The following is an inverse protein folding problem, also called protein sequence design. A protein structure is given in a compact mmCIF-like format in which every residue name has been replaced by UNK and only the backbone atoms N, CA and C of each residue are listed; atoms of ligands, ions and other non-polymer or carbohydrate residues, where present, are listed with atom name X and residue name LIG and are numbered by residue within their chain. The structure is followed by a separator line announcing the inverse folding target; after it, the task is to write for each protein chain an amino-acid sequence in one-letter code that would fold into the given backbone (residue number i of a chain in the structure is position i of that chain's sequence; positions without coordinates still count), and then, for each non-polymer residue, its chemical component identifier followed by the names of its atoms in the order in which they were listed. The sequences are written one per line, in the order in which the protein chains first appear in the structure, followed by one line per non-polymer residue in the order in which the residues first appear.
data_IF_928315969372
#
_entry.id   IF_928315969372
#
_cell.length_a   1.000
_cell.length_b   1.000
_cell.length_c   1.000
_cell.angle_alpha   90.00
_cell.angle_beta   90.00
_cell.angle_gamma   90.00
#
_symmetry.space_group_name_H-M   'P 1'
#
loop_
_entity.id
_entity.type
_entity.pdbx_description
1 polymer ?
#
# COMPACT_ATOMS: atom_id res chain seq x y z
N UNK A 1 -12.76 -2.07 -20.25
CA UNK A 1 -12.63 -2.65 -18.24
C UNK A 1 -11.64 -1.83 -18.01
N UNK A 2 -10.31 -2.44 -17.97
CA UNK A 2 -8.95 -2.37 -17.57
C UNK A 2 -8.37 -0.81 -17.02
N UNK A 3 -9.22 0.02 -18.12
CA UNK A 3 -8.78 1.55 -17.50
C UNK A 3 -9.33 1.85 -16.59
N UNK A 4 -10.89 1.87 -16.28
CA UNK A 4 -11.79 1.91 -15.47
C UNK A 4 -11.07 1.76 -13.91
N UNK A 5 -10.95 0.21 -13.89
CA UNK A 5 -10.47 0.09 -12.66
C UNK A 5 -9.12 0.37 -12.30
N UNK A 6 -8.10 1.10 -13.48
CA UNK A 6 -7.05 1.36 -12.80
C UNK A 6 -7.20 3.17 -12.45
N UNK A 7 -8.30 3.68 -13.19
CA UNK A 7 -8.55 5.36 -12.56
C UNK A 7 -9.68 5.05 -11.77
N UNK A 8 -10.36 3.73 -11.05
CA UNK A 8 -10.90 3.94 -9.81
C UNK A 8 -10.01 3.44 -8.38
N UNK A 9 -9.46 2.83 -8.80
CA UNK A 9 -8.74 2.36 -7.71
C UNK A 9 -7.08 3.68 -7.43
N UNK A 10 -6.81 4.51 -8.30
CA UNK A 10 -6.06 5.50 -8.42
C UNK A 10 -6.49 6.67 -7.76
N UNK A 11 -7.81 7.09 -8.52
CA UNK A 11 -8.87 7.98 -7.59
C UNK A 11 -8.84 8.06 -6.37
N UNK A 12 -9.50 6.22 -5.60
CA UNK A 12 -9.53 5.83 -4.21
C UNK A 12 -8.49 6.72 -3.43
N UNK A 13 -6.79 6.62 -4.08
CA UNK A 13 -5.74 7.11 -3.47
C UNK A 13 -4.75 6.21 -3.59
N UNK A 14 -4.67 4.82 -4.70
CA UNK A 14 -3.91 4.02 -4.64
C UNK A 14 -2.66 4.93 -5.71
N UNK A 15 -1.32 5.12 -4.91
CA UNK A 15 -0.29 6.28 -5.55
C UNK A 15 0.11 5.42 -6.92
N UNK A 16 0.10 6.36 -7.90
CA UNK A 16 0.21 6.22 -9.43
C UNK A 16 1.70 5.45 -9.46
N UNK A 17 2.90 5.88 -8.83
CA UNK A 17 4.25 5.31 -8.68
C UNK A 17 4.16 3.94 -8.11
N UNK A 18 3.12 3.19 -7.72
CA UNK A 18 2.89 2.19 -6.99
C UNK A 18 2.59 0.99 -8.80
N UNK A 19 1.93 1.41 -9.50
CA UNK A 19 1.29 0.57 -10.42
C UNK A 19 2.71 0.10 -11.33
N UNK A 20 3.94 -0.12 -11.40
CA UNK A 20 5.69 -0.21 -11.67
C UNK A 20 5.75 -2.03 -10.69
N UNK A 21 5.15 -2.09 -9.68
CA UNK A 21 4.78 -2.94 -9.00
C UNK A 21 3.64 -3.92 -8.89
N UNK A 22 2.74 -3.80 -9.88
CA UNK A 22 1.64 -4.30 -10.03
C UNK A 22 1.29 -5.67 -9.28
N UNK A 23 2.19 -6.83 -9.30
CA UNK A 23 1.86 -8.01 -9.18
C UNK A 23 2.05 -7.92 -7.40
N UNK A 24 2.56 -6.96 -6.77
CA UNK A 24 3.01 -6.81 -5.00
C UNK A 24 1.62 -5.76 -4.65
N UNK A 25 1.36 -5.07 -5.75
CA UNK A 25 0.08 -4.23 -5.34
C UNK A 25 -1.38 -4.75 -5.24
N UNK A 26 -1.36 -5.84 -6.47
CA UNK A 26 -2.38 -6.44 -6.52
C UNK A 26 -2.48 -7.68 -6.17
N UNK A 27 -1.56 -8.13 -4.77
CA UNK A 27 -1.86 -9.36 -4.22
C UNK A 27 -2.74 -9.27 -3.33
N UNK A 28 -3.93 -9.90 -3.49
CA UNK A 28 -4.88 -10.46 -2.35
C UNK A 28 -4.75 -10.88 -1.09
N UNK A 29 -4.01 -11.42 -0.85
CA UNK A 29 -3.38 -12.29 0.43
C UNK A 29 -3.83 -11.53 1.97
N UNK A 30 -3.76 -10.17 1.99
CA UNK A 30 -4.00 -10.09 2.93
C UNK A 30 -5.85 -9.41 2.95
N UNK A 31 -6.18 -9.70 2.16
CA UNK A 31 -7.77 -9.06 1.73
C UNK A 31 -7.90 -10.68 2.71
N UNK A 32 -7.97 -11.51 3.05
CA UNK A 32 -8.46 -13.06 3.29
C UNK A 32 -8.37 -12.71 4.60
N UNK A 33 -7.68 -12.10 5.29
CA UNK A 33 -7.41 -11.48 6.59
C UNK A 33 -9.10 -10.45 6.91
N UNK A 34 -9.38 -9.49 5.95
CA UNK A 34 -10.34 -8.66 6.27
C UNK A 34 -11.33 -9.21 6.03
N UNK A 35 -11.77 -10.37 5.38
CA UNK A 35 -12.90 -11.18 4.91
C UNK A 35 -13.68 -11.85 6.27
N UNK A 36 -13.09 -12.58 6.89
CA UNK A 36 -13.50 -12.79 7.81
C UNK A 36 -14.00 -11.61 9.00
N UNK A 37 -13.42 -10.32 8.81
CA UNK A 37 -13.92 -9.27 9.68
C UNK A 37 -15.28 -8.94 9.12
N UNK A 38 -15.67 -8.72 7.64
CA UNK A 38 -16.78 -8.63 7.02
C UNK A 38 -17.87 -9.57 7.19
N UNK A 39 -17.49 -11.22 7.00
CA UNK A 39 -18.35 -11.64 7.69
C UNK A 39 -19.02 -11.93 9.04
N UNK A 40 -18.13 -11.34 10.33
CA UNK A 40 -18.60 -11.25 11.43
C UNK A 40 -19.63 -10.19 11.19
N UNK A 41 -18.78 -8.99 10.96
CA UNK A 41 -19.55 -7.61 11.15
C UNK A 41 -21.12 -7.14 10.49
N UNK A 42 -20.82 -7.78 8.86
CA UNK A 42 -21.88 -7.55 8.00
C UNK A 42 -22.04 -9.08 7.27
N UNK A 43 -22.45 -9.65 8.06
CA UNK A 43 -22.68 -11.33 7.75
C UNK A 43 -23.77 -11.73 6.29
N UNK A 44 -24.55 -10.41 6.39
CA UNK A 44 -25.20 -10.65 4.78
C UNK A 44 -25.03 -10.39 3.63
N UNK A 45 -23.68 -9.23 3.72
CA UNK A 45 -23.16 -8.64 2.47
C UNK A 45 -22.79 -10.02 1.09
N UNK A 46 -22.32 -11.08 1.50
CA UNK A 46 -21.91 -11.72 0.34
C UNK A 46 -23.14 -12.52 -0.38
N UNK A 47 -24.47 -12.34 0.44
CA UNK A 47 -25.94 -12.93 -0.12
C UNK A 47 -26.26 -11.81 -0.87
N UNK A 48 -25.89 -10.37 -0.57
CA UNK A 48 -26.95 -9.21 -0.78
C UNK A 48 -25.68 -8.77 -2.39
N UNK A 49 -24.53 -9.07 -2.31
CA UNK A 49 -23.62 -8.83 -3.40
C UNK A 49 -24.04 -9.69 -4.58
N UNK A 50 -24.30 -10.86 -4.52
CA UNK A 50 -24.51 -11.65 -5.54
C UNK A 50 -26.02 -11.57 -5.60
N UNK A 51 -27.10 -11.24 -5.13
CA UNK A 51 -28.67 -11.10 -5.20
C UNK A 51 -29.28 -10.17 -6.04
N UNK A 52 -28.74 -9.10 -5.10
CA UNK A 52 -29.17 -7.68 -5.03
C UNK A 52 -28.61 -6.75 -6.39
N UNK A 53 -29.62 -6.26 -6.60
CA UNK A 53 -29.08 -5.15 -7.65
C UNK A 53 -28.22 -4.03 -7.40
N UNK A 54 -27.11 -3.69 -8.20
CA UNK A 54 -26.68 -2.42 -7.73
C UNK A 54 -24.90 -3.09 -7.24
N UNK A 55 -25.05 -4.01 -7.61
CA UNK A 55 -23.63 -5.03 -6.68
C UNK A 55 -23.15 -5.47 -7.93
N UNK A 56 -21.49 -5.58 -8.43
CA UNK A 56 -21.06 -6.29 -9.40
C UNK A 56 -21.34 -7.92 -9.71
N UNK A 57 -22.01 -8.37 -8.53
CA UNK A 57 -22.05 -9.65 -8.74
C UNK A 57 -23.74 -9.66 -9.07
N UNK A 58 -24.25 -9.17 -9.82
CA UNK A 58 -25.32 -8.78 -10.48
C UNK A 58 -25.63 -7.45 -11.91
N UNK A 59 -24.16 -6.69 -11.41
CA UNK A 59 -24.53 -5.88 -12.24
C UNK A 59 -24.34 -6.46 -14.05
N UNK A 60 -25.10 -5.90 -15.17
CA UNK A 60 -24.82 -6.02 -16.06
C UNK A 60 -23.95 -5.62 -17.37
N UNK A 61 -22.78 -5.64 -16.93
CA UNK A 61 -21.00 -5.36 -17.55
C UNK A 61 -20.18 -6.25 -17.46
N UNK A 62 -19.45 -5.64 -18.48
CA UNK A 62 -18.05 -6.26 -18.34
C UNK A 62 -16.79 -6.73 -17.32
N UNK A 63 -17.44 -6.02 -16.10
CA UNK A 63 -16.35 -6.33 -14.90
C UNK A 63 -17.20 -7.10 -14.38
N UNK A 64 -18.87 -6.81 -14.34
CA UNK A 64 -19.60 -7.98 -13.10
C UNK A 64 -19.72 -9.21 -14.03
N UNK A 65 -19.53 -9.53 -15.17
CA UNK A 65 -19.73 -10.82 -16.38
C UNK A 65 -17.78 -11.20 -15.36
N UNK A 66 -16.83 -10.60 -15.38
CA UNK A 66 -15.93 -10.87 -15.13
C UNK A 66 -15.46 -11.44 -13.83
N UNK A 67 -16.39 -11.03 -12.55
CA UNK A 67 -16.48 -11.21 -11.25
C UNK A 67 -17.43 -12.67 -11.40
N UNK A 68 -18.54 -12.70 -11.86
CA UNK A 68 -19.32 -14.02 -11.82
C UNK A 68 -18.46 -14.89 -12.33
N UNK A 69 -17.77 -14.93 -13.32
CA UNK A 69 -16.61 -16.08 -13.88
C UNK A 69 -15.93 -16.50 -12.65
N UNK A 70 -15.62 -15.72 -11.98
CA UNK A 70 -14.19 -16.07 -11.27
C UNK A 70 -14.85 -17.06 -9.97
N UNK A 71 -16.45 -17.00 -9.70
CA UNK A 71 -17.21 -17.43 -8.69
C UNK A 71 -17.00 -18.91 -8.31
N UNK A 72 -17.06 -19.49 -7.64
CA UNK A 72 -16.83 -21.00 -7.41
C UNK A 72 -17.28 -20.87 -5.95
N UNK A 73 -18.67 -22.10 -6.31
CA UNK A 73 -19.63 -22.46 -5.61
C UNK A 73 -20.16 -24.03 -5.84
N UNK A 74 -19.64 -24.92 -4.89
CA UNK A 74 -19.23 -26.45 -4.77
C UNK A 74 -19.39 -26.69 -4.02
N UNK A 75 -21.12 -28.01 -3.44
CA UNK A 75 -20.41 -28.71 -2.88
C UNK A 75 -20.50 -30.14 -3.22
N UNK A 76 -19.48 -30.47 -2.07
CA UNK A 76 -18.93 -31.78 -2.59
C UNK A 76 -19.15 -33.08 -1.11
N UNK A 77 -19.21 -34.33 -1.91
CA UNK A 77 -19.53 -35.09 -0.69
C UNK A 77 -18.47 -35.92 -0.18
N UNK A 78 -18.72 -36.87 1.22
CA UNK A 78 -17.17 -37.21 1.97
C UNK A 78 -17.26 -38.06 1.03
N UNK A 79 -16.40 -38.94 0.42
CA UNK A 79 -16.47 -40.22 0.13
C UNK A 79 -16.26 -41.42 1.36
N UNK A 80 -14.81 -40.54 1.80
CA UNK A 80 -13.98 -41.49 3.21
C UNK A 80 -13.16 -40.45 4.08
N UNK A 81 -13.35 -40.93 5.18
CA UNK A 81 -13.28 -40.14 6.34
C UNK A 81 -11.39 -41.33 7.08
N UNK A 82 -10.36 -40.20 6.81
CA UNK A 82 -9.42 -40.60 6.94
C UNK A 82 -8.85 -39.62 8.62
N UNK A 83 -8.23 -40.67 9.55
CA UNK A 83 -7.19 -39.92 10.70
C UNK A 83 -6.45 -40.35 10.09
N UNK A 84 -5.80 -39.14 10.10
CA UNK A 84 -3.98 -39.17 10.02
C UNK A 84 -3.51 -38.85 11.17
N UNK A 85 -3.01 -39.62 12.48
CA UNK A 85 -2.40 -39.89 13.62
C UNK A 85 -3.58 -38.86 14.56
N UNK A 86 -3.38 -38.11 15.15
CA UNK A 86 -3.99 -37.95 16.40
C UNK A 86 -4.78 -36.42 16.17
N UNK A 87 -3.85 -35.01 15.15
CA UNK A 87 -4.64 -33.87 15.08
C UNK A 87 -4.68 -33.40 13.63
N UNK A 88 -5.00 -34.67 12.82
CA UNK A 88 -5.27 -34.33 11.26
C UNK A 88 -6.36 -35.59 11.16
N UNK A 89 -7.33 -35.21 9.99
CA UNK A 89 -8.18 -35.59 9.27
C UNK A 89 -7.99 -35.02 8.48
N UNK A 90 -8.49 -36.34 7.13
CA UNK A 90 -8.40 -36.60 5.67
C UNK A 90 -9.38 -36.38 5.29
N UNK A 91 -10.20 -35.38 4.75
CA UNK A 91 -11.39 -35.88 3.88
C UNK A 91 -11.37 -36.05 2.22
N UNK A 92 -11.94 -37.31 1.81
CA UNK A 92 -11.83 -37.73 0.65
C UNK A 92 -13.16 -37.19 0.15
N UNK A 93 -12.89 -36.46 -0.88
CA UNK A 93 -14.13 -35.12 -1.67
C UNK A 93 -14.19 -36.83 -2.97
N UNK A 94 -16.01 -36.42 -3.25
CA UNK A 94 -15.84 -37.01 -4.56
C UNK A 94 -15.51 -36.17 -6.10
N UNK A 95 -15.57 -34.84 -5.40
CA UNK A 95 -15.50 -33.77 -6.51
C UNK A 95 -14.63 -32.43 -5.60
N UNK A 96 -13.57 -31.95 -6.39
CA UNK A 96 -13.41 -30.77 -5.64
C UNK A 96 -13.12 -29.55 -6.99
N UNK A 97 -13.08 -28.05 -6.61
CA UNK A 97 -12.96 -26.97 -7.65
C UNK A 97 -11.30 -26.65 -8.00
N UNK A 98 -10.91 -26.33 -8.84
CA UNK A 98 -9.34 -25.77 -9.01
C UNK A 98 -8.72 -25.81 -7.55
N UNK A 99 -7.61 -25.77 -7.18
CA UNK A 99 -7.22 -24.85 -6.02
C UNK A 99 -6.98 -23.49 -6.59
N UNK A 100 -7.61 -22.46 -6.28
CA UNK A 100 -7.27 -21.15 -6.45
C UNK A 100 -7.51 -19.90 -5.33
N UNK A 101 -7.20 -18.91 -4.86
CA UNK A 101 -6.99 -18.06 -3.73
C UNK A 101 -8.40 -17.68 -3.37
N UNK A 102 -8.61 -17.62 -2.25
CA UNK A 102 -9.68 -17.16 -1.20
C UNK A 102 -10.77 -18.62 -0.92
N UNK A 103 -10.72 -19.71 -1.33
CA UNK A 103 -11.49 -20.75 -1.15
C UNK A 103 -11.76 -20.72 0.23
N UNK A 104 -12.81 -20.73 0.41
CA UNK A 104 -13.70 -20.73 1.77
C UNK A 104 -14.03 -22.37 1.81
N UNK A 105 -14.25 -23.63 3.43
CA UNK A 105 -14.83 -24.54 3.15
C UNK A 105 -15.52 -24.39 4.90
N UNK A 106 -16.63 -24.78 4.22
CA UNK A 106 -17.37 -25.47 5.28
C UNK A 106 -18.07 -26.58 5.29
N UNK A 107 -18.47 -27.37 6.35
CA UNK A 107 -19.04 -28.45 6.35
C UNK A 107 -20.62 -28.31 7.09
N UNK A 108 -21.79 -29.17 6.26
CA UNK A 108 -22.56 -29.55 6.90
C UNK A 108 -23.21 -31.13 6.87
N UNK A 109 -23.62 -30.73 8.23
CA UNK A 109 -23.78 -32.39 8.22
C UNK A 109 -25.26 -33.04 7.63
N UNK A 110 -26.02 -34.13 7.95
CA UNK A 110 -27.28 -34.39 7.34
C UNK A 110 -28.25 -34.19 7.54
N UNK A 111 -28.05 -33.22 8.48
CA UNK A 111 -29.45 -32.84 9.08
C UNK A 111 -29.40 -30.56 8.33
N UNK A 112 -28.33 -30.60 8.12
CA UNK A 112 -27.69 -29.01 6.81
C UNK A 112 -27.44 -28.04 8.13
N UNK A 113 -26.67 -28.81 9.20
CA UNK A 113 -26.40 -27.98 10.52
C UNK A 113 -24.60 -27.83 10.32
N UNK A 114 -24.65 -26.29 10.29
CA UNK A 114 -23.07 -25.98 9.99
C UNK A 114 -22.23 -25.96 10.74
N UNK A 115 -21.45 -26.17 10.58
CA UNK A 115 -20.02 -26.40 11.09
C UNK A 115 -18.93 -25.10 11.37
N UNK A 116 -19.36 -24.11 11.08
CA UNK A 116 -18.69 -22.47 10.91
C UNK A 116 -17.25 -23.03 9.25
N UNK A 117 -16.74 -21.88 9.48
CA UNK A 117 -15.64 -21.95 8.60
C UNK A 117 -14.30 -23.00 9.13
N UNK A 118 -13.91 -24.14 7.98
CA UNK A 118 -13.06 -24.68 8.07
C UNK A 118 -11.42 -24.34 7.40
N UNK A 119 -10.27 -24.60 8.02
CA UNK A 119 -8.94 -24.06 7.73
C UNK A 119 -8.44 -25.32 7.45
N UNK A 120 -8.14 -25.41 6.38
CA UNK A 120 -7.59 -27.00 5.86
C UNK A 120 -6.48 -26.34 4.23
N UNK A 121 -5.94 -27.36 3.60
CA UNK A 121 -5.37 -27.54 2.72
C UNK A 121 -6.21 -28.26 1.41
N UNK A 122 -6.13 -28.28 0.39
CA UNK A 122 -7.11 -28.95 -0.59
C UNK A 122 -6.51 -29.21 -1.51
N UNK A 123 -6.00 -30.63 -1.67
CA UNK A 123 -4.69 -30.87 -2.88
C UNK A 123 -5.83 -32.29 -3.41
N UNK A 124 -6.48 -31.94 -5.02
CA UNK A 124 -6.88 -32.80 -5.46
C UNK A 124 -8.26 -32.59 -4.94
N UNK A 125 -8.54 -33.90 -4.56
CA UNK A 125 -10.13 -33.99 -4.31
C UNK A 125 -9.89 -34.55 -2.31
N UNK A 126 -8.51 -34.23 -1.94
CA UNK A 126 -8.86 -34.96 -0.30
C UNK A 126 -8.06 -33.19 0.33
N UNK A 127 -9.32 -33.04 0.94
CA UNK A 127 -9.14 -31.48 2.29
C UNK A 127 -8.55 -32.38 3.93
N UNK A 128 -7.56 -31.66 3.73
CA UNK A 128 -6.79 -32.11 5.24
C UNK A 128 -7.16 -30.92 6.02
N UNK A 129 -7.42 -31.23 7.36
CA UNK A 129 -7.25 -30.46 8.35
C UNK A 129 -6.74 -30.50 9.85
N UNK A 130 -6.36 -29.96 10.44
CA UNK A 130 -5.72 -29.70 11.38
C UNK A 130 -6.76 -29.62 13.03
N UNK A 131 -7.26 -30.81 13.38
CA UNK A 131 -8.33 -30.81 14.36
C UNK A 131 -8.46 -29.72 15.58
N UNK A 132 -6.54 -29.21 16.34
CA UNK A 132 -6.95 -28.03 16.83
C UNK A 132 -7.40 -26.47 16.29
N UNK A 133 -7.81 -26.34 15.49
CA UNK A 133 -7.89 -25.33 14.68
C UNK A 133 -9.46 -25.15 13.90
N UNK A 134 -9.88 -26.54 14.48
CA UNK A 134 -11.01 -27.24 13.79
C UNK A 134 -12.06 -27.36 14.96
N UNK A 135 -11.95 -27.63 16.04
CA UNK A 135 -12.65 -28.52 16.97
C UNK A 135 -13.93 -29.00 16.91
N UNK A 136 -15.02 -27.93 16.18
CA UNK A 136 -16.35 -28.43 16.43
C UNK A 136 -16.57 -29.18 15.25
N UNK A 137 -15.48 -29.82 14.15
CA UNK A 137 -15.94 -30.59 13.07
C UNK A 137 -15.82 -32.10 13.57
N UNK A 138 -15.05 -32.19 14.80
CA UNK A 138 -15.40 -33.78 15.13
C UNK A 138 -16.69 -34.25 15.64
N UNK A 139 -17.64 -33.22 16.51
CA UNK A 139 -18.60 -33.64 16.83
C UNK A 139 -19.97 -33.56 15.26
N UNK A 140 -19.28 -33.34 14.76
CA UNK A 140 -20.64 -33.15 13.35
C UNK A 140 -20.25 -34.08 12.20
N UNK A 141 -19.00 -33.95 11.67
CA UNK A 141 -18.16 -35.19 10.90
C UNK A 141 -18.78 -36.64 10.88
N UNK A 142 -19.72 -36.74 9.65
CA UNK A 142 -20.07 -38.17 9.30
C UNK A 142 -20.36 -38.22 7.82
N UNK A 143 -20.29 -39.54 7.17
CA UNK A 143 -20.22 -40.09 5.72
C UNK A 143 -21.35 -39.32 4.90
N UNK A 144 -22.48 -38.50 6.12
CA UNK A 144 -23.68 -37.98 4.98
C UNK A 144 -23.01 -36.84 4.92
N UNK A 145 -21.95 -36.25 5.76
CA UNK A 145 -21.82 -34.86 5.66
C UNK A 145 -21.39 -34.28 4.33
N UNK A 146 -21.46 -32.92 4.10
CA UNK A 146 -21.27 -32.25 2.74
C UNK A 146 -20.40 -31.72 3.04
N UNK A 147 -19.09 -30.93 2.24
CA UNK A 147 -17.98 -29.97 1.76
C UNK A 147 -18.41 -28.86 1.35
N UNK A 148 -19.22 -27.88 1.47
CA UNK A 148 -19.10 -26.42 0.84
C UNK A 148 -17.53 -25.96 0.47
N UNK A 149 -17.70 -25.69 -0.87
CA UNK A 149 -16.31 -24.81 -1.06
C UNK A 149 -16.63 -23.64 -2.08
N UNK A 150 -15.94 -22.11 -1.59
CA UNK A 150 -16.92 -21.43 -2.21
C UNK A 150 -15.54 -19.88 -2.12
N UNK A 151 -15.84 -19.35 -3.27
CA UNK A 151 -14.73 -18.12 -2.87
C UNK A 151 -15.79 -16.85 -2.75
N UNK A 152 -16.92 -16.82 -2.77
CA UNK A 152 -18.21 -15.97 -3.04
C UNK A 152 -18.24 -14.27 -2.01
N UNK A 153 -17.72 -14.90 -0.50
CA UNK A 153 -17.19 -13.22 0.19
C UNK A 153 -15.97 -12.74 -0.49
N UNK A 154 -14.95 -14.20 -0.19
CA UNK A 154 -13.71 -13.51 -0.86
C UNK A 154 -13.75 -12.75 -2.22
N UNK A 155 -14.37 -12.81 -3.22
CA UNK A 155 -14.60 -12.14 -4.52
C UNK A 155 -15.37 -11.12 -3.51
N UNK A 156 -16.57 -10.93 -3.14
CA UNK A 156 -17.24 -10.02 -2.85
C UNK A 156 -16.51 -8.61 -2.28
N UNK A 157 -15.71 -9.04 -1.32
CA UNK A 157 -14.62 -7.91 -0.36
C UNK A 157 -14.22 -7.10 -1.38
N UNK A 158 -13.73 -7.67 -2.65
CA UNK A 158 -12.71 -7.04 -3.35
C UNK A 158 -13.71 -5.35 -3.58
N UNK A 159 -14.67 -5.59 -3.94
CA UNK A 159 -15.68 -3.91 -3.82
C UNK A 159 -16.50 -3.65 -2.64
N UNK A 160 -15.80 -3.73 -1.48
CA UNK A 160 -17.08 -3.60 -0.43
C UNK A 160 -16.75 -1.99 -0.11
N UNK A 161 -15.66 -1.31 -0.39
CA UNK A 161 -15.39 -0.25 -0.14
C UNK A 161 -16.45 0.85 -1.27
N UNK A 162 -16.59 0.55 -2.18
CA UNK A 162 -18.13 1.12 -3.12
C UNK A 162 -19.19 1.15 -2.15
N UNK A 163 -19.63 0.13 -1.29
CA UNK A 163 -20.61 0.09 -0.54
C UNK A 163 -20.26 1.03 0.86
N UNK A 164 -19.35 1.37 1.17
CA UNK A 164 -18.92 1.89 2.48
C UNK A 164 -18.17 3.52 2.83
N UNK A 165 -19.33 4.29 1.89
CA UNK A 165 -18.98 5.76 1.69
C UNK A 165 -19.21 6.23 3.08
N UNK A 166 -17.87 7.07 3.34
CA UNK A 166 -17.74 7.78 4.68
C UNK A 166 -19.35 9.02 4.78
N UNK A 167 -19.56 8.75 6.25
CA UNK A 167 -20.81 9.55 6.73
C UNK A 167 -20.18 10.72 6.52
N UNK A 168 -18.97 11.11 7.37
CA UNK A 168 -17.97 11.97 7.78
C UNK A 168 -17.12 12.63 6.23
N UNK A 169 -17.42 14.19 6.31
CA UNK A 169 -17.25 14.56 5.28
C UNK A 169 -15.57 14.59 4.92
N UNK A 170 -14.44 14.85 3.84
CA UNK A 170 -13.49 15.06 3.78
C UNK A 170 -12.86 13.97 2.86
N UNK A 171 -13.54 12.82 2.97
CA UNK A 171 -13.10 11.67 2.35
C UNK A 171 -13.02 11.56 0.88
N UNK A 172 -12.86 12.53 0.42
CA UNK A 172 -12.82 12.95 -1.09
C UNK A 172 -12.24 11.63 -1.91
N UNK A 173 -11.21 10.81 -2.00
CA UNK A 173 -11.49 9.44 -2.43
C UNK A 173 -12.37 8.93 -3.08
N UNK A 174 -13.26 8.65 -1.79
CA UNK A 174 -15.01 8.26 -1.85
C UNK A 174 -15.93 9.09 -3.46
N UNK A 175 -15.84 9.98 -3.49
CA UNK A 175 -16.31 11.11 -4.52
C UNK A 175 -16.79 10.46 -5.44
N UNK A 176 -15.75 10.08 -6.30
CA UNK A 176 -16.22 8.86 -7.39
C UNK A 176 -17.79 8.09 -7.32
N UNK A 177 -17.72 7.54 -6.19
CA UNK A 177 -19.14 6.77 -5.62
C UNK A 177 -20.19 7.46 -5.79
N UNK A 178 -20.03 9.05 -5.65
CA UNK A 178 -21.69 9.96 -5.58
C UNK A 178 -21.62 10.67 -7.22
N UNK A 179 -22.99 10.55 -7.07
CA UNK A 179 -23.64 11.19 -8.10
C UNK A 179 -23.41 12.99 -7.91
N UNK A 180 -23.77 13.58 -9.17
CA UNK A 180 -23.90 14.94 -9.05
C UNK A 180 -24.64 15.65 -8.31
N UNK A 181 -25.71 15.29 -7.31
CA UNK A 181 -26.43 15.60 -6.12
C UNK A 181 -25.86 15.32 -5.01
N UNK A 182 -24.80 14.37 -5.22
CA UNK A 182 -23.92 13.87 -3.98
C UNK A 182 -24.09 12.60 -3.63
N UNK A 183 -25.49 11.65 -4.01
CA UNK A 183 -26.33 10.84 -3.79
C UNK A 183 -25.25 9.22 -3.98
N UNK A 184 -25.08 8.75 -3.10
CA UNK A 184 -24.15 7.18 -3.47
C UNK A 184 -25.24 6.35 -5.11
N UNK A 185 -23.75 5.94 -5.59
CA UNK A 185 -24.33 5.52 -7.19
C UNK A 185 -24.50 4.13 -6.80
N UNK A 186 -23.73 3.21 -5.66
CA UNK A 186 -23.92 1.94 -5.25
C UNK A 186 -24.93 1.60 -4.20
N UNK A 187 -25.41 0.67 -4.11
CA UNK A 187 -26.13 0.64 -2.66
C UNK A 187 -24.99 0.55 -1.41
N UNK A 188 -25.40 1.06 -0.30
CA UNK A 188 -24.53 1.01 1.24
C UNK A 188 -25.33 0.13 2.18
N UNK A 189 -24.26 -0.47 2.78
CA UNK A 189 -24.57 -0.67 3.75
C UNK A 189 -24.33 0.00 5.02
N UNK A 190 -25.56 -0.53 6.11
CA UNK A 190 -25.76 -0.12 7.40
C UNK A 190 -24.33 -0.24 8.65
N UNK A 191 -23.79 -1.07 8.10
CA UNK A 191 -22.33 -1.28 8.89
C UNK A 191 -21.46 -0.19 8.12
N UNK A 192 -20.72 0.18 9.08
CA UNK A 192 -19.63 0.82 8.99
C UNK A 192 -18.54 -0.16 9.32
N UNK A 193 -18.13 -0.62 8.22
CA UNK A 193 -16.91 -1.42 8.27
C UNK A 193 -15.45 -0.69 8.61
N UNK A 194 -15.11 0.18 8.06
CA UNK A 194 -13.92 1.29 8.60
C UNK A 194 -14.13 1.61 9.47
N UNK A 195 -15.19 2.79 10.09
CA UNK A 195 -15.13 2.51 11.68
C UNK A 195 -14.30 1.57 12.85
N UNK A 196 -15.27 0.53 12.64
CA UNK A 196 -15.11 -1.01 13.12
C UNK A 196 -13.53 -0.91 13.23
N UNK A 197 -12.85 -1.05 11.84
CA UNK A 197 -11.53 -1.28 11.90
C UNK A 197 -10.72 -0.29 12.69
N UNK A 198 -11.13 1.07 12.26
CA UNK A 198 -10.08 1.39 12.83
C UNK A 198 -10.37 1.46 14.81
N UNK A 199 -11.99 1.56 15.29
CA UNK A 199 -11.92 1.58 16.70
C UNK A 199 -10.79 0.28 17.24
N UNK A 200 -11.35 -0.82 16.69
CA UNK A 200 -9.97 -2.19 17.30
C UNK A 200 -8.79 -2.25 16.58
N UNK A 201 -8.14 -1.32 15.93
CA UNK A 201 -6.63 -0.95 15.92
C UNK A 201 -6.20 -0.06 16.83
N UNK A 202 -6.89 1.04 16.53
CA UNK A 202 -6.43 2.01 17.36
C UNK A 202 -7.21 2.77 18.38
N UNK A 203 -8.45 2.63 18.42
CA UNK A 203 -9.64 3.39 19.59
C UNK A 203 -9.63 4.39 18.71
N UNK A 204 -8.84 4.67 17.23
CA UNK A 204 -9.39 5.51 16.05
C UNK A 204 -10.64 6.72 16.09
N UNK A 205 -10.11 7.68 16.89
CA UNK A 205 -11.48 8.76 16.57
C UNK A 205 -11.59 10.19 15.50
N UNK A 206 -10.22 9.94 14.99
CA UNK A 206 -9.55 10.85 14.42
C UNK A 206 -10.29 12.41 14.49
N UNK A 207 -10.15 13.30 16.01
CA UNK A 207 -10.89 14.02 16.05
C UNK A 207 -10.50 15.40 15.90
N UNK A 208 -9.03 15.16 15.81
CA UNK A 208 -7.47 16.32 15.44
C UNK A 208 -7.22 17.19 16.67
N UNK A 209 -8.02 16.37 17.73
CA UNK A 209 -8.02 17.23 19.09
C UNK A 209 -6.60 16.79 19.53
N UNK A 210 -5.33 17.29 19.32
CA UNK A 210 -4.21 16.65 19.72
C UNK A 210 -3.44 17.63 20.77
N UNK A 211 -2.92 17.25 21.99
CA UNK A 211 -2.82 18.02 23.15
C UNK A 211 -1.36 18.62 23.26
N UNK A 212 -0.32 17.88 22.23
CA UNK A 212 0.69 17.92 21.88
C UNK A 212 1.32 18.50 20.94
N UNK A 213 2.85 18.91 20.92
CA UNK A 213 3.18 19.12 19.27
C UNK A 213 3.27 17.86 18.66
N UNK A 214 3.30 17.32 17.12
CA UNK A 214 3.37 16.17 16.27
C UNK A 214 3.79 16.68 15.24
N UNK A 215 4.97 15.55 15.02
CA UNK A 215 5.38 15.74 13.25
C UNK A 215 4.73 13.90 12.94
N UNK A 216 3.69 14.31 12.16
CA UNK A 216 3.16 13.17 10.97
C UNK A 216 4.56 12.86 9.95
N UNK A 217 4.50 11.97 10.23
CA UNK A 217 5.48 11.46 8.47
C UNK A 217 4.31 10.55 8.05
N UNK A 218 4.56 10.54 6.47
CA UNK A 218 3.63 9.56 5.37
C UNK A 218 4.37 9.28 4.42
N UNK A 219 4.86 8.53 3.66
CA UNK A 219 5.20 7.68 1.90
C UNK A 219 4.50 7.62 1.07
N UNK A 220 5.25 8.77 -0.23
CA UNK A 220 4.29 8.85 -1.56
C UNK A 220 3.24 7.55 -2.16
N UNK A 221 4.37 6.49 -2.07
CA UNK A 221 4.25 4.89 -2.52
C UNK A 221 3.74 4.03 -2.03
N UNK A 222 3.06 4.60 -0.21
CA UNK A 222 2.25 3.55 0.50
C UNK A 222 0.94 3.10 0.31
N UNK A 223 1.11 1.98 -0.58
CA UNK A 223 -0.35 1.31 -1.11
C UNK A 223 -1.34 0.53 -0.68
N UNK A 224 -0.85 0.51 1.33
CA UNK A 224 -1.42 0.32 2.07
C UNK A 224 -2.22 1.17 3.12
N UNK A 225 -1.57 2.31 3.33
CA UNK A 225 -2.40 3.45 3.79
C UNK A 225 -2.11 4.54 2.73
N UNK A 226 -3.27 4.78 2.59
CA UNK A 226 -2.92 5.77 1.24
C UNK A 226 -2.74 7.27 1.68
N UNK A 227 -1.13 7.67 0.58
CA UNK A 227 -1.34 9.13 1.43
C UNK A 227 -1.90 10.74 1.26
N UNK A 228 -3.34 10.12 0.82
CA UNK A 228 -4.28 11.48 1.18
C UNK A 228 -4.69 11.36 2.43
N UNK A 229 -5.10 10.24 3.16
CA UNK A 229 -5.35 10.13 4.47
C UNK A 229 -4.66 10.63 5.67
N UNK A 230 -3.46 11.25 5.10
CA UNK A 230 -2.84 11.93 6.09
C UNK A 230 -2.96 13.09 6.02
N UNK A 231 -3.24 14.01 4.49
CA UNK A 231 -3.63 14.80 4.14
C UNK A 231 -5.02 15.09 5.16
N UNK A 232 -6.04 14.45 4.92
CA UNK A 232 -7.41 14.44 5.46
C UNK A 232 -7.48 14.41 6.66
N UNK A 233 -6.16 13.82 7.86
CA UNK A 233 -6.03 13.77 9.13
C UNK A 233 -5.93 15.07 9.28
N UNK A 234 -4.21 15.71 8.40
CA UNK A 234 -4.42 17.04 8.87
C UNK A 234 -5.60 18.32 8.88
N UNK A 235 -6.36 18.18 7.64
CA UNK A 235 -7.57 18.85 7.75
C UNK A 235 -8.39 18.82 9.37
N UNK A 236 -8.81 18.00 9.47
CA UNK A 236 -9.36 17.27 10.80
C UNK A 236 -8.65 18.38 12.38
N UNK A 237 -7.09 17.83 12.32
CA UNK A 237 -6.29 19.09 13.34
C UNK A 237 -6.18 20.45 12.85
N UNK A 238 -6.33 21.15 11.71
CA UNK A 238 -6.73 21.96 11.63
C UNK A 238 -8.28 22.78 11.94
N UNK A 239 -8.83 22.64 11.52
CA UNK A 239 -9.96 22.40 12.01
C UNK A 239 -10.54 22.38 13.77
N UNK A 240 -10.20 21.40 14.14
CA UNK A 240 -9.89 21.14 15.78
C UNK A 240 -8.83 22.49 16.55
N UNK A 241 -7.97 22.78 16.20
CA UNK A 241 -7.05 23.68 16.89
C UNK A 241 -7.19 25.35 16.13
N UNK A 242 -7.57 25.24 15.16
CA UNK A 242 -7.56 26.89 13.96
C UNK A 242 -6.48 27.13 14.39
N UNK A 243 -5.90 28.50 14.80
CA UNK A 243 -4.52 29.26 14.58
C UNK A 243 -3.35 28.11 15.25
N UNK A 244 -3.80 27.72 15.98
CA UNK A 244 -2.86 26.63 16.67
C UNK A 244 -2.39 25.71 15.32
N UNK A 245 -3.17 25.13 14.66
CA UNK A 245 -2.38 24.06 14.21
C UNK A 245 -1.35 24.09 13.68
N UNK A 246 -0.44 25.06 13.13
CA UNK A 246 1.07 25.45 12.48
C UNK A 246 1.66 25.26 14.00
N UNK A 247 1.53 25.14 15.34
CA UNK A 247 2.17 25.92 16.36
C UNK A 247 2.17 24.64 16.82
N UNK A 248 1.63 23.51 16.35
CA UNK A 248 1.04 22.04 16.97
C UNK A 248 1.36 21.12 15.98
N UNK A 249 1.47 20.71 14.80
CA UNK A 249 1.53 19.93 13.96
C UNK A 249 2.26 20.20 12.56
N UNK A 250 3.65 18.73 11.58
CA UNK A 250 3.50 19.01 11.20
C UNK A 250 2.98 18.06 10.43
N UNK A 251 3.18 18.00 9.19
CA UNK A 251 3.06 16.69 8.15
C UNK A 251 3.83 16.72 7.03
N UNK A 252 4.99 15.54 7.39
CA UNK A 252 6.17 15.54 5.94
C UNK A 252 5.56 14.53 5.27
N UNK A 253 5.84 14.72 3.68
CA UNK A 253 5.63 13.67 3.14
C UNK A 253 6.54 12.89 2.54
N UNK A 254 7.40 11.82 2.56
CA UNK A 254 8.57 10.91 1.89
C UNK A 254 8.32 10.43 0.38
N UNK A 255 9.05 11.29 -0.49
CA UNK A 255 8.78 10.86 -1.78
C UNK A 255 9.94 9.03 -1.63
N UNK A 256 9.78 8.44 -2.78
CA UNK A 256 10.16 7.14 -2.90
C UNK A 256 10.32 6.52 -1.72
N UNK A 257 9.34 6.44 -1.05
CA UNK A 257 8.86 5.14 0.18
C UNK A 257 7.90 4.96 0.41
N UNK A 258 7.86 3.48 0.29
CA UNK A 258 6.18 2.42 0.61
C UNK A 258 6.01 2.65 2.26
N UNK A 259 5.06 1.41 2.47
CA UNK A 259 4.41 0.99 3.51
C UNK A 259 5.61 0.71 4.75
N UNK A 260 6.77 0.68 3.65
CA UNK A 260 7.64 -0.52 4.60
C UNK A 260 8.99 0.41 5.25
N UNK A 261 8.97 -0.21 6.50
CA UNK A 261 9.77 0.81 7.55
C UNK A 261 11.32 0.00 8.67
N UNK A 262 11.81 0.03 8.48
CA UNK A 262 13.26 -1.00 9.52
C UNK A 262 12.81 -1.40 10.77
N UNK A 263 11.88 -0.27 11.29
CA UNK A 263 11.67 -0.51 13.04
C UNK A 263 10.51 -1.31 13.40
N UNK A 264 9.60 -2.29 12.75
CA UNK A 264 8.20 -3.10 13.19
C UNK A 264 8.21 -4.30 12.51
N UNK A 265 8.31 -4.54 11.74
CA UNK A 265 8.43 -6.12 10.90
C UNK A 265 9.88 -6.66 10.14
N UNK A 266 9.01 -7.52 9.82
CA UNK A 266 10.81 -8.53 9.24
C UNK A 266 11.00 -8.17 8.03
N UNK A 267 10.26 -7.10 7.46
CA UNK A 267 10.06 -6.45 6.31
C UNK A 267 11.82 -5.54 6.36
N UNK A 268 12.72 -6.65 5.88
CA UNK A 268 13.64 -6.14 5.29
C UNK A 268 13.88 -4.70 4.45
N UNK A 269 14.52 -3.83 5.01
CA UNK A 269 15.36 -2.48 3.79
C UNK A 269 15.00 -3.17 2.17
N UNK A 270 14.68 -1.88 1.83
CA UNK A 270 14.71 -2.34 0.34
C UNK A 270 15.91 -2.77 -0.28
N UNK A 271 15.64 -3.76 -0.76
CA UNK A 271 16.97 -4.55 -1.53
C UNK A 271 16.43 -5.31 -2.84
N UNK A 272 17.55 -5.81 -3.86
CA UNK A 272 17.08 -6.06 -5.08
C UNK A 272 16.47 -4.55 -5.42
N UNK A 273 15.75 -5.19 -7.04
CA UNK A 273 14.95 -4.13 -7.73
C UNK A 273 14.11 -2.87 -6.96
N UNK A 274 13.67 -3.45 -5.73
CA UNK A 274 13.05 -2.92 -5.09
C UNK A 274 13.81 -1.52 -4.32
N UNK A 275 15.31 -1.53 -4.62
CA UNK A 275 15.85 -0.30 -3.97
C UNK A 275 16.06 0.31 -5.01
N UNK A 276 16.24 -0.15 -6.77
CA UNK A 276 16.19 0.91 -7.47
C UNK A 276 14.73 1.92 -7.54
N UNK A 277 13.36 1.73 -6.53
CA UNK A 277 12.94 2.49 -6.51
C UNK A 277 11.99 3.58 -5.10
N UNK A 278 12.41 2.37 -4.54
CA UNK A 278 12.46 3.31 -2.96
C UNK A 278 13.21 3.28 -2.10
N UNK A 279 13.30 4.01 -1.10
CA UNK A 279 14.53 4.44 -0.13
C UNK A 279 13.80 4.19 1.04
N UNK A 280 14.57 3.59 2.22
CA UNK A 280 14.13 3.38 3.36
C UNK A 280 13.58 4.90 4.44
N UNK A 281 12.22 4.56 4.37
CA UNK A 281 11.74 5.88 5.22
C UNK A 281 11.91 5.71 6.86
N UNK A 282 12.86 5.29 7.53
CA UNK A 282 13.45 5.32 8.68
C UNK A 282 14.33 6.59 8.95
N UNK A 283 15.22 7.16 8.52
CA UNK A 283 16.17 8.44 8.19
C UNK A 283 15.21 9.63 8.40
N UNK A 284 14.14 9.74 7.63
CA UNK A 284 12.86 10.73 7.97
C UNK A 284 12.37 10.69 9.78
N UNK A 285 11.75 9.77 9.91
CA UNK A 285 11.68 9.62 11.36
C UNK A 285 12.50 10.16 12.19
N UNK A 286 13.70 9.85 11.84
CA UNK A 286 15.03 9.39 12.87
C UNK A 286 14.90 11.17 12.74
N UNK A 287 14.79 12.21 11.90
CA UNK A 287 15.11 13.26 11.73
C UNK A 287 13.71 14.46 12.76
N UNK A 288 12.67 13.61 12.10
CA UNK A 288 11.02 13.92 12.98
C UNK A 288 11.21 13.67 14.24
N UNK A 289 11.72 12.93 14.92
CA UNK A 289 12.16 12.44 16.35
C UNK A 289 12.76 13.58 16.82
N UNK A 290 13.95 14.16 16.43
CA UNK A 290 15.21 15.30 16.91
C UNK A 290 14.12 16.54 17.07
N UNK A 291 13.73 16.70 15.79
CA UNK A 291 13.31 17.87 15.23
C UNK A 291 11.90 17.91 16.51
N UNK A 292 11.07 16.86 16.66
CA UNK A 292 10.40 17.40 17.71
C UNK A 292 10.96 17.36 19.20
N UNK A 293 11.74 16.72 19.32
CA UNK A 293 12.32 17.19 20.91
C UNK A 293 12.94 18.43 21.04
N UNK A 294 13.78 19.23 20.04
CA UNK A 294 13.95 20.06 19.99
C UNK A 294 12.97 21.16 19.73
N UNK A 295 11.73 21.10 19.31
CA UNK A 295 10.31 21.90 19.23
C UNK A 295 9.76 22.48 20.28
N UNK A 296 9.55 21.19 21.27
CA UNK A 296 9.38 20.53 22.59
C UNK A 296 10.14 21.42 23.94
N UNK A 297 11.73 20.87 23.78
CA UNK A 297 12.00 21.03 24.83
C UNK A 297 12.83 22.84 24.85
N UNK A 298 13.03 22.74 23.55
CA UNK A 298 13.89 23.73 23.47
C UNK A 298 12.85 25.22 22.64
N UNK A 299 11.65 25.57 22.02
CA UNK A 299 11.39 25.93 20.82
C UNK A 299 11.96 26.07 20.25
N UNK A 300 12.48 25.24 19.39
CA UNK A 300 13.16 25.54 17.83
C UNK A 300 12.09 24.88 17.40
N UNK A 301 11.47 25.75 16.34
CA UNK A 301 10.63 25.13 15.47
C UNK A 301 11.56 24.17 14.17
N UNK A 302 10.60 23.00 13.91
CA UNK A 302 10.51 22.11 13.02
C UNK A 302 10.51 22.71 11.73
N UNK A 303 11.07 22.49 10.63
CA UNK A 303 10.73 22.48 9.29
C UNK A 303 9.26 22.78 8.68
N UNK A 304 8.47 23.89 8.34
CA UNK A 304 7.34 23.58 8.33
C UNK A 304 6.61 22.43 7.27
N UNK A 305 4.91 22.20 7.41
CA UNK A 305 4.46 21.08 6.67
C UNK A 305 5.12 20.85 5.22
N UNK A 306 5.15 19.93 4.67
CA UNK A 306 5.77 19.35 3.21
C UNK A 306 4.77 20.16 2.09
N UNK A 307 5.31 21.22 1.35
CA UNK A 307 4.16 21.57 0.38
C UNK A 307 3.73 21.07 -0.74
N UNK A 308 2.20 20.73 -0.97
CA UNK A 308 1.73 19.72 -1.76
C UNK A 308 -0.03 20.16 -1.85
N UNK A 309 -0.54 19.82 -3.14
CA UNK A 309 -1.55 19.59 -3.61
C UNK A 309 -2.10 18.43 -4.06
N UNK A 310 -3.21 17.81 -3.38
CA UNK A 310 -4.13 16.79 -4.21
C UNK A 310 -4.95 16.94 -4.85
N UNK A 311 -4.93 15.82 -5.80
CA UNK A 311 -5.78 15.93 -7.01
C UNK A 311 -5.97 14.33 -7.22
N UNK A 312 -7.62 14.15 -7.82
CA UNK A 312 -7.82 12.75 -7.95
C UNK A 312 -7.25 11.71 -6.92
N UNK A 313 -7.30 12.16 -5.65
CA UNK A 313 -6.29 11.26 -4.73
C UNK A 313 -4.95 11.08 -4.84
N UNK A 314 -4.19 11.85 -5.49
CA UNK A 314 -2.74 11.83 -5.33
C UNK A 314 -2.63 12.99 -4.94
N UNK A 315 -0.94 12.85 -3.88
CA UNK A 315 -0.84 13.78 -3.42
C UNK A 315 0.31 14.02 -4.09
N UNK A 316 0.20 15.20 -4.72
CA UNK A 316 1.47 15.78 -5.20
C UNK A 316 2.44 16.87 -5.03
N UNK A 317 3.47 16.63 -4.45
CA UNK A 317 4.91 17.61 -3.65
C UNK A 317 5.11 18.72 -4.38
N UNK A 318 5.46 19.65 -4.24
CA UNK A 318 6.41 20.89 -4.50
C UNK A 318 7.74 20.90 -5.75
N UNK A 319 7.55 20.11 -6.79
CA UNK A 319 8.88 19.79 -7.27
C UNK A 319 10.32 20.22 -6.82
N UNK A 320 10.49 22.13 -6.78
CA UNK A 320 11.57 22.53 -6.20
C UNK A 320 11.96 22.79 -4.73
N UNK A 321 13.14 22.15 -4.19
CA UNK A 321 13.52 22.34 -2.60
C UNK A 321 12.92 23.69 -1.77
N UNK A 322 13.85 24.36 -2.73
CA UNK A 322 13.13 26.14 -1.96
C UNK A 322 11.39 26.01 -1.59
N UNK A 323 10.59 25.15 -2.07
CA UNK A 323 9.12 25.59 -2.05
C UNK A 323 8.63 23.81 -1.31
N UNK A 324 9.40 23.08 -1.19
CA UNK A 324 9.28 21.56 -0.82
C UNK A 324 8.83 21.62 0.52
N UNK A 325 9.36 21.95 1.42
CA UNK A 325 9.19 22.14 2.78
C UNK A 325 9.81 20.84 3.36
N UNK A 326 9.28 20.94 4.65
CA UNK A 326 9.59 19.23 4.65
C UNK A 326 11.20 19.10 5.28
N UNK A 327 11.99 17.90 5.14
CA UNK A 327 13.23 17.29 5.22
C UNK A 327 14.07 16.28 3.98
N UNK A 328 13.65 16.12 3.38
CA UNK A 328 13.91 15.16 2.29
C UNK A 328 14.29 16.38 0.89
N UNK A 329 15.86 15.88 0.69
CA UNK A 329 16.19 16.14 -0.71
C UNK A 329 15.93 16.08 -1.81
N UNK A 330 15.07 17.39 -2.53
CA UNK A 330 15.02 16.50 -3.78
C UNK A 330 16.13 16.42 -4.77
N UNK A 331 15.60 15.47 -5.77
CA UNK A 331 16.72 14.98 -6.30
C UNK A 331 16.10 14.83 -7.93
N UNK A 332 17.15 15.25 -9.31
CA UNK A 332 16.84 15.49 -10.59
C UNK A 332 17.99 14.80 -11.12
N UNK A 333 17.12 13.51 -12.05
CA UNK A 333 18.34 12.59 -12.64
C UNK A 333 18.05 12.83 -14.59
N UNK A 334 19.10 13.37 -14.80
CA UNK A 334 18.50 13.67 -16.49
C UNK A 334 19.87 13.59 -17.13
N UNK A 335 19.38 12.55 -18.69
CA UNK A 335 20.42 12.41 -19.71
C UNK A 335 20.42 12.95 -20.72
N UNK A 336 21.14 14.02 -21.18
CA UNK A 336 21.23 14.98 -21.94
C UNK A 336 20.16 16.38 -22.08
N UNK A 337 19.96 15.97 -20.48
CA UNK A 337 18.55 17.11 -20.17
C UNK A 337 17.28 16.65 -20.32
N UNK A 338 17.10 15.25 -20.51
CA UNK A 338 15.48 14.57 -20.43
C UNK A 338 15.53 13.74 -19.48
N UNK A 339 14.19 13.38 -19.44
CA UNK A 339 14.22 12.21 -18.16
C UNK A 339 14.38 10.53 -19.23
N UNK A 340 13.91 10.71 -19.85
CA UNK A 340 13.94 9.62 -21.54
C UNK A 340 14.66 10.05 -22.34
N UNK A 341 15.89 9.37 -22.60
CA UNK A 341 16.87 9.30 -23.53
C UNK A 341 16.83 7.66 -24.57
N UNK A 342 16.51 7.66 -25.68
CA UNK A 342 16.92 6.91 -27.03
C UNK A 342 18.44 6.76 -27.56
N UNK A 343 19.48 5.26 -27.22
CA UNK A 343 20.64 5.66 -27.76
C UNK A 343 20.98 4.18 -28.31
N UNK A 344 22.01 4.47 -29.49
CA UNK A 344 22.64 3.11 -29.80
C UNK A 344 23.69 2.15 -28.78
N UNK A 345 23.61 1.06 -29.06
CA UNK A 345 24.34 0.21 -27.79
C UNK A 345 25.85 0.70 -28.45
N UNK A 346 26.84 0.64 -27.71
CA UNK A 346 27.60 0.83 -27.46
C UNK A 346 28.31 2.74 -27.31
N UNK A 347 27.22 3.30 -27.67
CA UNK A 347 26.99 4.81 -27.86
C UNK A 347 27.13 5.10 -26.35
N UNK A 348 28.36 6.07 -25.47
CA UNK A 348 28.29 7.01 -24.34
C UNK A 348 27.28 7.98 -24.26
N UNK A 349 26.45 7.91 -23.20
CA UNK A 349 25.84 8.48 -22.93
C UNK A 349 25.60 9.79 -21.29
N UNK A 350 26.08 10.64 -21.24
CA UNK A 350 26.11 11.55 -20.17
C UNK A 350 24.61 11.78 -19.07
N UNK A 351 24.94 11.36 -18.02
CA UNK A 351 24.24 11.37 -16.86
C UNK A 351 24.27 12.91 -16.01
N UNK A 352 23.00 13.70 -15.98
CA UNK A 352 23.40 14.81 -14.87
C UNK A 352 22.13 14.56 -13.76
N UNK A 353 22.99 14.74 -12.68
CA UNK A 353 21.94 14.95 -11.86
C UNK A 353 22.29 16.06 -10.80
N UNK A 354 20.84 16.76 -10.31
CA UNK A 354 21.01 17.94 -9.52
C UNK A 354 20.65 17.39 -8.00
N UNK A 355 20.52 18.07 -7.22
CA UNK A 355 20.19 17.43 -5.94
C UNK A 355 20.63 19.06 -4.75
N UNK A 356 19.38 19.06 -4.20
CA UNK A 356 19.38 19.96 -2.84
C UNK A 356 17.94 19.75 -1.99
N UNK A 357 18.92 19.79 -0.89
CA UNK A 357 17.68 20.42 0.02
C UNK A 357 16.61 21.45 0.50
N UNK A 358 15.76 21.28 1.10
CA UNK A 358 15.10 21.92 1.51
C UNK A 358 16.03 23.56 2.37
N UNK A 359 15.31 24.31 2.15
CA UNK A 359 16.52 25.64 2.82
C UNK A 359 16.47 25.44 4.28
N UNK A 360 17.79 25.32 4.89
CA UNK A 360 18.48 24.97 5.98
C UNK A 360 17.58 23.64 6.64
N UNK A 361 17.78 23.06 5.96
CA UNK A 361 17.22 21.54 6.28
C UNK A 361 18.92 20.67 6.20
N UNK A 362 19.69 21.13 6.03
CA UNK A 362 20.92 20.14 6.26
C UNK A 362 21.49 20.63 5.51
N UNK A 363 22.58 19.10 4.69
CA UNK A 363 23.54 19.18 3.58
C UNK A 363 23.68 17.99 2.95
N UNK A 364 23.82 17.67 2.13
CA UNK A 364 24.03 16.36 0.81
C UNK A 364 25.35 15.71 1.28
N UNK A 365 24.90 14.31 1.79
CA UNK A 365 26.33 13.97 2.33
C UNK A 365 26.43 13.15 1.90
N UNK A 366 25.94 12.45 0.90
CA UNK A 366 26.42 10.95 -0.23
C UNK A 366 25.44 11.20 -1.54
N UNK A 367 25.90 10.36 -2.54
CA UNK A 367 25.74 9.91 -3.84
C UNK A 367 25.84 8.92 -3.92
N UNK A 368 24.63 7.90 -4.71
CA UNK A 368 25.09 6.70 -5.00
C UNK A 368 24.47 6.07 -6.25
N UNK A 369 24.82 5.34 -7.12
CA UNK A 369 24.37 5.49 -8.52
C UNK A 369 24.11 3.92 -8.82
N UNK A 370 23.28 3.74 -9.46
CA UNK A 370 22.57 2.58 -10.60
C UNK A 370 22.27 2.92 -11.48
N UNK A 371 23.33 2.52 -12.60
CA UNK A 371 22.88 2.89 -14.10
C UNK A 371 22.07 1.29 -14.67
N UNK A 372 21.84 0.34 -13.74
CA UNK A 372 21.23 -0.41 -14.23
C UNK A 372 19.56 -0.97 -14.04
N UNK A 373 19.46 -0.14 -12.81
CA UNK A 373 18.39 0.11 -12.34
C UNK A 373 17.43 -1.09 -11.54
N UNK A 374 18.68 -2.30 -10.83
CA UNK A 374 18.37 -3.42 -10.24
C UNK A 374 18.95 -2.78 -8.55
N UNK A 375 18.75 -2.13 -8.23
CA UNK A 375 19.45 -1.41 -6.42
C UNK A 375 20.47 -1.82 -6.44
N UNK A 376 21.54 -2.03 -7.05
CA UNK A 376 23.04 -1.84 -6.80
C UNK A 376 23.41 -0.92 -6.88
N UNK A 377 23.61 0.17 -5.55
CA UNK A 377 24.07 1.33 -5.89
C UNK A 377 25.56 1.48 -5.81
N UNK A 378 26.71 2.28 -6.66
CA UNK A 378 27.77 2.17 -6.27
C UNK A 378 27.89 4.04 -5.99
N UNK A 379 28.44 3.92 -4.72
CA UNK A 379 29.06 5.53 -4.25
C UNK A 379 30.12 5.59 -5.17
N UNK A 380 29.68 7.11 -4.91
CA UNK A 380 30.50 8.33 -6.05
C UNK A 380 31.03 9.04 -5.35
N UNK A 381 32.25 9.74 -4.78
CA UNK A 381 32.60 10.58 -3.92
C UNK A 381 31.88 11.81 -3.95
N UNK A 382 31.43 12.93 -3.35
CA UNK A 382 31.05 14.59 -3.48
C UNK A 382 32.55 15.05 -3.59
N UNK A 383 32.33 16.06 -4.16
CA UNK A 383 33.44 16.68 -4.07
C UNK A 383 33.33 17.93 -2.49
N UNK A 384 32.11 18.07 -2.28
CA UNK A 384 32.10 19.08 -1.29
C UNK A 384 30.81 18.68 -0.50
N UNK A 385 30.23 18.35 0.99
CA UNK A 385 29.45 18.65 1.47
C UNK A 385 28.50 19.74 1.36
N UNK A 386 27.72 20.42 0.79
CA UNK A 386 26.96 21.27 0.76
C UNK A 386 25.35 21.10 0.67
N UNK A 387 24.75 22.30 0.64
CA UNK A 387 23.13 22.11 0.32
C UNK A 387 22.38 21.65 -0.64
N UNK A 388 23.46 22.24 -1.85
CA UNK A 388 23.23 21.84 -3.21
C UNK A 388 24.41 21.13 -3.77
N UNK A 389 23.77 19.79 -4.76
CA UNK A 389 24.93 19.38 -5.09
C UNK A 389 25.15 18.79 -6.71
N UNK A 390 25.16 19.48 -8.11
CA UNK A 390 25.47 18.59 -9.31
C UNK A 390 26.81 17.70 -9.76
N UNK A 391 26.37 17.03 -9.95
CA UNK A 391 27.20 15.60 -10.41
C UNK A 391 26.83 15.15 -11.93
N UNK A 392 28.26 14.54 -12.69
CA UNK A 392 27.96 14.08 -13.97
C UNK A 392 28.82 13.00 -14.43
N UNK A 393 27.95 11.77 -14.59
CA UNK A 393 28.90 10.73 -15.12
C UNK A 393 28.72 10.39 -16.39
N UNK A 394 29.38 9.81 -17.24
CA UNK A 394 29.51 9.24 -18.42
C UNK A 394 29.22 7.13 -18.15
N UNK A 395 28.14 6.91 -18.99
CA UNK A 395 28.10 5.28 -19.15
C UNK A 395 27.80 4.90 -20.24
N UNK A 396 28.07 3.72 -20.93
CA UNK A 396 27.63 2.74 -21.71
C UNK A 396 27.27 2.01 -21.90
N UNK A 397 25.69 1.67 -22.41
CA UNK A 397 25.01 0.38 -22.27
C UNK A 397 25.49 -0.50 -23.62
N UNK A 398 25.95 -1.47 -23.13
CA UNK A 398 27.14 -2.80 -24.28
C UNK A 398 25.55 -3.23 -25.10
N UNK A 399 24.11 -3.28 -24.15
CA UNK A 399 23.33 -4.50 -24.76
C UNK A 399 21.66 -3.67 -25.05
N UNK A 400 21.53 -3.61 -25.86
CA UNK A 400 19.55 -3.43 -26.20
C UNK A 400 19.11 -3.46 -25.06
N UNK A 401 18.10 -2.99 -24.82
CA UNK A 401 17.44 -3.22 -24.04
C UNK A 401 16.58 -1.64 -23.40
N UNK A 402 15.35 -1.72 -22.47
CA UNK A 402 15.08 -0.69 -21.65
C UNK A 402 15.81 -0.69 -20.17
N UNK A 403 16.76 0.48 -19.80
CA UNK A 403 16.88 0.91 -18.36
C UNK A 403 16.25 1.67 -18.04
N UNK A 404 16.59 1.56 -16.56
CA UNK A 404 16.02 2.77 -15.49
C UNK A 404 16.96 3.00 -14.66
N UNK A 405 17.87 3.71 -15.16
CA UNK A 405 18.72 4.40 -14.21
C UNK A 405 18.19 5.42 -13.14
N UNK A 406 19.14 4.84 -11.60
CA UNK A 406 18.92 5.48 -10.51
C UNK A 406 19.77 6.36 -9.68
N UNK A 407 19.52 7.59 -9.10
CA UNK A 407 20.60 8.10 -7.86
C UNK A 407 19.93 7.79 -6.58
N UNK A 408 20.46 7.42 -5.93
CA UNK A 408 20.64 8.02 -4.74
C UNK A 408 21.18 8.40 -3.67
N UNK A 409 20.34 9.59 -3.32
CA UNK A 409 21.27 10.91 -2.59
C UNK A 409 21.03 11.14 -1.14
N UNK A 410 21.66 11.47 -0.22
CA UNK A 410 21.50 11.57 0.96
C UNK A 410 21.77 12.61 1.79
N UNK A 411 20.97 13.61 2.53
CA UNK A 411 21.03 14.37 3.52
C UNK A 411 21.21 14.05 4.97
N UNK A 412 22.01 14.92 6.01
CA UNK A 412 21.91 15.03 7.14
C UNK A 412 21.84 16.37 7.48
N UNK A 413 21.17 16.60 8.60
CA UNK A 413 20.74 18.05 9.56
C UNK A 413 22.27 18.83 9.29
N UNK A 414 22.97 18.02 10.00
CA UNK A 414 24.74 18.75 10.42
C UNK A 414 25.75 18.51 9.13
N UNK A 415 25.29 17.37 7.98
CA UNK A 415 26.22 17.55 7.09
C UNK A 415 27.57 16.25 8.26
N UNK A 416 26.63 15.75 8.96
CA UNK A 416 28.03 14.91 9.15
C UNK A 416 27.90 13.64 8.13
N UNK A 417 29.06 13.18 7.90
CA UNK A 417 28.90 11.92 6.56
C UNK A 417 28.79 10.94 7.22
N UNK A 418 29.36 10.82 9.04
CA UNK A 418 30.13 9.42 9.45
C UNK A 418 28.45 9.38 10.53
N UNK A 419 27.46 10.07 10.25
CA UNK A 419 25.93 9.95 11.25
C UNK A 419 25.82 8.44 10.56
N UNK A 420 25.06 7.74 11.82
CA UNK A 420 24.28 6.28 11.61
C UNK A 420 23.00 6.81 11.36
N UNK A 421 22.01 7.54 12.15
CA UNK A 421 20.54 8.03 11.86
C UNK A 421 20.48 9.69 10.97
N UNK A 422 19.22 9.49 11.02
CA UNK A 422 19.24 10.72 9.99
C UNK A 422 19.53 11.08 9.10
N UNK A 423 19.65 10.04 8.28
CA UNK A 423 20.51 10.43 6.68
C UNK A 423 19.21 9.77 5.49
N UNK A 424 18.86 11.29 5.39
CA UNK A 424 17.24 11.21 5.20
C UNK A 424 17.66 11.05 3.18
N UNK A 425 17.21 10.47 2.56
CA UNK A 425 17.41 10.23 1.43
C UNK A 425 16.19 9.88 0.49
N UNK A 426 16.83 10.18 -1.03
CA UNK A 426 15.67 10.46 -1.90
C UNK A 426 15.81 9.72 -3.26
N UNK A 427 15.44 9.51 -4.09
CA UNK A 427 16.09 9.28 -5.90
C UNK A 427 15.65 9.48 -6.76
N UNK A 428 16.96 9.56 -7.64
CA UNK A 428 16.27 10.28 -9.07
C UNK A 428 16.61 9.25 -9.93
N UNK A 429 15.68 9.09 -10.80
CA UNK A 429 15.81 8.30 -12.08
C UNK A 429 15.12 8.89 -13.03
N UNK A 430 15.54 7.92 -14.32
CA UNK A 430 15.54 8.39 -15.58
C UNK A 430 15.29 7.08 -16.63
N UNK A 431 14.50 7.17 -17.74
CA UNK A 431 14.74 6.18 -18.73
C UNK A 431 15.41 6.18 -19.96
N UNK A 432 16.05 5.45 -20.36
CA UNK A 432 17.06 4.93 -21.19
C UNK A 432 16.55 3.31 -22.11
N UNK A 433 16.10 4.17 -23.32
CA UNK A 433 16.08 2.99 -24.82
C UNK A 433 17.33 2.48 -25.21
N UNK A 434 17.99 1.32 -25.08
CA UNK A 434 19.24 1.24 -25.97
C UNK A 434 18.76 0.38 -27.47
N UNK A 435 19.06 0.89 -28.50
CA UNK A 435 18.80 0.20 -29.79
C UNK A 435 19.95 -0.80 -30.41
#
# INVERSE_FOLDING_TARGET
MERAVFDEATMLGLPLGVWEVFDLVTNSAVLALFSDGVASHDPTYAQDFWTAPGYLGTEQSELGDLIRAQAVNHTARINSIEKAGNQTIRLLLDSAPPTQPGLRFELFNDQGESSGALFGNLEGTTFTIEVDKNEDVFSLVNQKSTVQVDNLLFIAVHAYYRHQIPKRDGFYGFDQFKDVTGQPIHPQRSVDGSLNAAESTSQGRFTGQIQGKMIAVNNLLDYDAFPWHADWYRSQVESALGHRANDNYRLWFNEHADHTFAAGFDERLPVGARAARIVDASPIVHQALRDLSAWVEQSIDPPPSTNYTVVDGQVLVAEAASQRFGVQPTVILQVNGSDRYEVAAGTPVTFEMFAEVPPGTGKIIATEWDFMGRGEFTAVPLTSVDESVDASVRFVYEKPGTYFPAIKVTAHRDGDTKAVFGRVSNLGRCRIVVS
#
